data_IF_954045551469
#
_entry.id   IF_954045551469
#
_cell.length_a   1.000
_cell.length_b   1.000
_cell.length_c   1.000
_cell.angle_alpha   90.00
_cell.angle_beta   90.00
_cell.angle_gamma   90.00
#
_symmetry.space_group_name_H-M   'P 1'
#
loop_
_entity.id
_entity.type
_entity.pdbx_description
1 polymer ?
#
# COMPACT_ATOMS: atom_id res chain seq x y z
N UNK A 1 64.81 -18.31 72.56
CA UNK A 1 64.05 -18.47 71.39
C UNK A 1 64.38 -17.56 70.11
N UNK A 2 65.52 -17.77 69.38
CA UNK A 2 65.25 -19.20 68.31
C UNK A 2 63.59 -19.36 67.37
N UNK A 3 64.02 -19.26 66.01
CA UNK A 3 64.45 -19.28 65.16
C UNK A 3 63.45 -18.87 63.74
N UNK A 4 64.02 -18.21 63.06
CA UNK A 4 64.01 -18.76 61.29
C UNK A 4 62.85 -19.12 60.52
N UNK A 5 61.77 -17.88 59.81
CA UNK A 5 61.91 -18.55 58.25
C UNK A 5 61.38 -19.71 58.21
N UNK A 6 60.56 -19.54 56.79
CA UNK A 6 60.71 -20.27 55.31
C UNK A 6 59.57 -20.58 54.58
N UNK A 7 59.54 -20.16 53.49
CA UNK A 7 58.84 -20.68 52.39
C UNK A 7 57.67 -21.18 52.01
N UNK A 8 57.10 -21.07 51.12
CA UNK A 8 57.23 -21.16 49.48
C UNK A 8 55.37 -20.88 48.67
N UNK A 9 55.35 -20.24 47.61
CA UNK A 9 55.83 -20.58 46.18
C UNK A 9 55.32 -19.76 45.28
N UNK A 10 55.91 -19.26 44.08
CA UNK A 10 55.96 -19.50 42.77
C UNK A 10 54.33 -18.86 42.29
N UNK A 11 54.90 -17.46 41.90
CA UNK A 11 54.22 -16.77 41.02
C UNK A 11 55.04 -16.83 39.40
N UNK A 12 54.16 -17.54 38.41
CA UNK A 12 54.06 -17.97 37.09
C UNK A 12 53.05 -17.96 36.71
N UNK A 13 52.90 -17.47 35.88
CA UNK A 13 51.84 -17.69 34.46
C UNK A 13 51.55 -16.69 33.28
N UNK A 14 52.16 -16.62 32.55
CA UNK A 14 51.64 -15.72 31.46
C UNK A 14 50.74 -15.64 30.73
N UNK A 15 49.72 -14.77 30.87
CA UNK A 15 47.99 -14.91 30.26
C UNK A 15 48.44 -13.91 28.85
N UNK A 16 48.50 -14.33 27.88
CA UNK A 16 49.07 -14.11 26.37
C UNK A 16 48.12 -14.59 25.76
N UNK A 17 47.46 -13.37 24.69
CA UNK A 17 46.22 -13.07 23.77
C UNK A 17 45.69 -14.57 22.67
N UNK A 18 44.32 -14.54 22.53
CA UNK A 18 43.50 -14.53 21.68
C UNK A 18 42.50 -14.08 21.66
N UNK A 19 42.46 -12.87 21.17
CA UNK A 19 40.66 -12.38 20.87
C UNK A 19 40.91 -12.19 19.38
N UNK A 20 39.98 -13.47 18.75
CA UNK A 20 39.43 -13.50 17.68
C UNK A 20 38.42 -12.70 16.97
N UNK A 21 38.98 -11.71 16.41
CA UNK A 21 38.16 -10.66 15.76
C UNK A 21 37.03 -11.17 14.34
N UNK A 22 35.83 -11.67 15.34
CA UNK A 22 34.70 -12.07 14.02
C UNK A 22 34.44 -10.74 13.49
N UNK A 23 35.16 -10.56 12.28
CA UNK A 23 34.66 -9.19 11.55
C UNK A 23 33.18 -9.95 10.42
N UNK A 24 32.06 -10.21 11.42
CA UNK A 24 30.60 -9.57 10.27
C UNK A 24 30.82 -9.07 9.43
N UNK A 25 30.86 -9.07 8.21
CA UNK A 25 30.46 -8.59 7.08
C UNK A 25 29.45 -8.32 6.58
N UNK A 26 28.31 -7.86 7.45
CA UNK A 26 27.25 -7.21 7.11
C UNK A 26 27.44 -6.48 5.47
N UNK A 27 26.40 -7.11 4.15
CA UNK A 27 26.60 -6.12 3.10
C UNK A 27 25.90 -4.97 3.26
N UNK A 28 26.09 -3.80 3.35
CA UNK A 28 24.65 -3.14 3.24
C UNK A 28 23.45 -3.19 2.44
N UNK A 29 22.18 -3.67 2.62
CA UNK A 29 21.16 -3.60 1.81
C UNK A 29 20.91 -2.15 0.83
N UNK A 30 20.89 -2.50 -0.33
CA UNK A 30 20.88 -1.55 -0.92
C UNK A 30 19.53 -1.40 -1.18
N UNK A 31 19.01 0.09 -0.09
CA UNK A 31 17.46 0.25 -0.29
C UNK A 31 17.10 0.45 -2.08
N UNK A 32 16.01 0.36 -2.25
CA UNK A 32 15.80 0.14 -3.54
C UNK A 32 15.46 1.76 -3.71
N UNK A 33 15.64 2.07 -4.97
CA UNK A 33 15.49 3.38 -5.13
C UNK A 33 14.04 4.13 -5.21
N UNK A 34 13.93 4.98 -3.81
CA UNK A 34 12.46 5.45 -4.21
C UNK A 34 12.00 6.15 -4.83
N UNK A 35 12.83 6.92 -6.02
CA UNK A 35 12.28 7.62 -7.14
C UNK A 35 11.37 6.78 -8.47
N UNK A 36 11.90 5.39 -8.13
CA UNK A 36 11.94 4.82 -10.09
C UNK A 36 10.65 4.52 -10.27
N UNK A 37 9.51 4.83 -9.83
CA UNK A 37 8.27 5.06 -10.67
C UNK A 37 7.97 6.22 -10.98
N UNK A 38 8.32 7.69 -10.23
CA UNK A 38 8.31 9.15 -10.77
C UNK A 38 9.54 8.82 -11.85
N UNK A 39 11.02 8.79 -11.79
CA UNK A 39 11.38 8.32 -13.43
C UNK A 39 10.97 7.52 -14.26
N UNK A 40 9.80 6.86 -14.16
CA UNK A 40 9.17 5.59 -15.32
C UNK A 40 8.15 6.69 -16.03
N UNK A 41 7.17 7.14 -15.08
CA UNK A 41 6.46 8.20 -15.13
C UNK A 41 7.18 9.53 -16.25
N UNK A 42 8.02 9.95 -15.50
CA UNK A 42 8.08 11.47 -16.08
C UNK A 42 9.48 11.74 -17.03
N UNK A 43 9.88 10.07 -17.46
CA UNK A 43 11.17 10.12 -18.09
C UNK A 43 10.70 9.21 -19.23
N UNK A 44 10.09 8.30 -18.91
CA UNK A 44 9.61 7.09 -19.92
C UNK A 44 8.68 6.95 -20.81
N UNK A 45 7.40 7.36 -19.57
CA UNK A 45 5.75 7.07 -20.25
C UNK A 45 5.12 8.53 -21.27
N UNK A 46 5.49 9.21 -20.10
CA UNK A 46 5.14 10.58 -20.73
C UNK A 46 6.05 11.17 -21.82
N UNK A 47 7.35 11.16 -21.84
CA UNK A 47 7.63 11.55 -23.20
C UNK A 47 7.75 10.57 -24.27
N UNK A 48 7.37 9.48 -24.23
CA UNK A 48 6.82 8.71 -25.29
C UNK A 48 5.60 9.26 -25.74
N UNK A 49 4.51 9.09 -24.94
CA UNK A 49 3.30 9.48 -25.44
C UNK A 49 3.04 9.92 -25.96
N UNK A 50 4.28 11.65 -25.80
CA UNK A 50 4.12 13.06 -26.30
C UNK A 50 5.04 12.91 -27.69
N UNK A 51 6.10 12.37 -27.78
CA UNK A 51 6.67 12.31 -29.08
C UNK A 51 6.15 10.94 -29.86
N UNK A 52 5.55 9.98 -29.53
CA UNK A 52 5.10 8.66 -30.62
C UNK A 52 4.13 8.65 -30.54
N UNK A 53 3.16 8.94 -29.62
CA UNK A 53 1.54 9.10 -29.32
C UNK A 53 1.80 7.08 -28.72
N UNK A 54 2.73 6.87 -28.04
CA UNK A 54 2.72 5.11 -27.53
C UNK A 54 3.12 5.36 -26.27
N UNK A 55 2.07 4.93 -25.04
CA UNK A 55 2.54 4.72 -24.04
C UNK A 55 3.62 4.05 -23.05
N UNK A 56 4.31 3.01 -23.80
CA UNK A 56 4.80 2.04 -23.20
C UNK A 56 6.17 3.12 -22.60
N UNK A 57 7.05 2.46 -21.46
CA UNK A 57 6.47 1.12 -20.76
C UNK A 57 5.09 1.10 -20.00
N UNK A 58 4.48 2.40 -19.90
CA UNK A 58 3.68 2.15 -19.32
C UNK A 58 2.18 1.86 -20.64
N UNK A 59 1.34 1.01 -20.09
CA UNK A 59 0.02 0.08 -20.69
C UNK A 59 -0.78 1.31 -21.48
N UNK A 60 -0.92 2.05 -20.51
CA UNK A 60 -1.85 3.44 -20.69
C UNK A 60 -1.27 5.05 -20.24
N UNK A 61 -1.24 6.39 -21.12
CA UNK A 61 -1.28 7.29 -20.63
C UNK A 61 -2.27 7.97 -20.65
N UNK A 62 -3.18 8.98 -20.11
CA UNK A 62 -3.91 9.89 -20.11
C UNK A 62 -3.98 11.61 -20.00
N UNK A 63 -3.39 11.99 -20.74
CA UNK A 63 -3.01 13.39 -20.52
C UNK A 63 -4.17 14.25 -20.16
N UNK A 64 -4.83 13.74 -20.33
CA UNK A 64 -6.47 15.29 -20.20
C UNK A 64 -6.38 14.85 -18.75
N UNK A 65 -6.75 13.86 -18.42
CA UNK A 65 -6.98 13.28 -17.09
C UNK A 65 -5.62 13.30 -16.03
N UNK A 66 -4.51 13.01 -16.55
CA UNK A 66 -3.45 13.15 -15.68
C UNK A 66 -2.71 12.48 -14.93
N UNK A 67 -2.99 11.11 -15.84
CA UNK A 67 -2.44 9.93 -14.86
C UNK A 67 -1.43 8.72 -15.94
N UNK A 68 -1.09 8.23 -15.66
CA UNK A 68 -0.42 6.91 -15.96
C UNK A 68 -0.81 5.32 -15.89
N UNK A 69 -1.25 4.22 -16.15
CA UNK A 69 -1.09 3.57 -15.78
C UNK A 69 -0.13 1.89 -16.52
N UNK A 70 1.03 1.36 -15.57
CA UNK A 70 2.01 0.65 -15.14
C UNK A 70 1.62 -0.79 -14.65
N UNK A 71 1.69 -1.84 -15.79
CA UNK A 71 1.75 -3.03 -15.28
C UNK A 71 2.88 -3.38 -14.48
N UNK A 72 2.41 -3.65 -12.97
CA UNK A 72 3.30 -4.01 -11.65
C UNK A 72 4.05 -5.14 -12.52
N UNK A 73 5.86 -5.35 -11.27
CA UNK A 73 6.69 -6.59 -11.77
C UNK A 73 6.11 -8.04 -10.88
N UNK A 74 5.25 -7.38 -9.78
CA UNK A 74 4.88 -8.06 -8.92
C UNK A 74 3.39 -8.42 -9.54
N UNK A 75 3.04 -9.92 -9.04
CA UNK A 75 1.68 -10.70 -9.55
C UNK A 75 1.89 -10.84 -10.89
N UNK A 76 0.69 -11.94 -11.49
CA UNK A 76 0.83 -11.92 -12.61
C UNK A 76 -0.14 -10.53 -13.43
N UNK A 77 -1.16 -9.41 -12.56
CA UNK A 77 -2.27 -9.53 -13.12
C UNK A 77 -2.38 -7.75 -12.26
N UNK A 78 -1.25 -7.40 -11.69
CA UNK A 78 -1.22 -6.07 -11.04
C UNK A 78 -0.69 -5.20 -11.61
N UNK A 79 -1.98 -3.90 -11.59
CA UNK A 79 -1.23 -2.91 -12.36
C UNK A 79 -1.18 -1.71 -11.11
N UNK A 80 -0.36 -0.59 -11.56
CA UNK A 80 -0.43 0.86 -10.61
C UNK A 80 -1.04 1.93 -11.14
N UNK A 81 -2.02 2.70 -10.84
CA UNK A 81 -2.36 4.24 -11.15
C UNK A 81 -1.45 5.08 -11.04
N UNK A 82 -0.79 5.85 -11.13
CA UNK A 82 0.13 6.97 -10.78
C UNK A 82 -0.20 8.40 -11.57
N UNK A 83 -0.21 9.59 -10.93
CA UNK A 83 -0.67 11.03 -11.26
C UNK A 83 0.51 11.44 -12.67
N UNK A 84 0.32 11.90 -13.40
CA UNK A 84 1.49 12.64 -14.69
C UNK A 84 2.21 13.76 -14.00
N UNK A 85 2.09 14.40 -12.60
CA UNK A 85 2.79 15.29 -11.81
C UNK A 85 3.41 14.56 -10.54
N UNK A 86 4.15 15.35 -9.69
CA UNK A 86 5.07 14.82 -8.66
C UNK A 86 3.86 14.51 -7.71
N UNK A 87 3.39 13.89 -6.93
CA UNK A 87 2.79 13.27 -5.45
C UNK A 87 3.49 12.41 -4.96
N UNK A 88 4.02 12.45 -3.49
CA UNK A 88 4.65 11.60 -3.30
C UNK A 88 4.01 10.59 -2.37
N UNK A 89 2.63 10.71 -2.61
CA UNK A 89 1.88 9.50 -1.58
C UNK A 89 0.11 9.84 -1.17
N UNK A 90 -0.11 9.36 -0.20
CA UNK A 90 -1.61 9.74 0.38
C UNK A 90 -1.45 10.73 0.89
N UNK A 91 -0.26 11.15 1.74
CA UNK A 91 0.10 12.58 2.25
C UNK A 91 0.14 13.71 1.42
N UNK A 92 -0.03 13.77 0.21
CA UNK A 92 0.29 14.73 0.04
C UNK A 92 -0.95 15.96 -0.13
N UNK A 93 -0.78 17.01 0.37
CA UNK A 93 -1.97 17.98 0.62
C UNK A 93 -2.91 18.12 -0.45
N UNK A 94 -2.47 18.05 -1.89
CA UNK A 94 -3.00 18.47 -2.87
C UNK A 94 -4.32 17.01 -3.54
N UNK A 95 -4.15 16.09 -2.77
CA UNK A 95 -5.59 15.04 -2.75
C UNK A 95 -6.31 15.47 -2.09
N UNK A 96 -6.21 16.67 -0.69
CA UNK A 96 -7.61 17.08 0.07
C UNK A 96 -8.17 18.21 -1.12
N UNK A 97 -7.45 18.54 -1.82
CA UNK A 97 -8.10 19.82 -2.44
C UNK A 97 -9.50 19.97 -3.45
N UNK A 98 -9.93 20.80 -3.30
CA UNK A 98 -11.45 20.81 -3.65
C UNK A 98 -11.69 20.04 -4.97
N UNK A 99 -10.94 20.48 -5.68
CA UNK A 99 -10.92 20.10 -7.01
C UNK A 99 -9.40 19.27 -7.77
N UNK A 100 -9.32 18.44 -6.76
CA UNK A 100 -8.00 17.24 -6.66
C UNK A 100 -9.04 16.08 -7.78
N UNK A 101 -8.13 15.38 -8.63
CA UNK A 101 -8.45 14.38 -9.33
C UNK A 101 -9.29 13.51 -8.76
N UNK A 102 -10.15 12.77 -8.79
CA UNK A 102 -10.65 11.45 -8.18
C UNK A 102 -9.58 9.89 -8.85
N UNK A 103 -8.62 10.23 -8.39
CA UNK A 103 -7.75 8.91 -8.84
C UNK A 103 -8.20 7.59 -8.76
N UNK A 104 -9.09 7.55 -7.70
CA UNK A 104 -9.75 5.96 -7.38
C UNK A 104 -10.60 6.06 -8.11
N UNK A 105 -11.36 6.75 -9.42
CA UNK A 105 -12.16 6.64 -10.17
C UNK A 105 -11.78 6.18 -11.15
N UNK A 106 -10.71 6.85 -11.67
CA UNK A 106 -9.58 6.50 -12.79
C UNK A 106 -8.88 5.20 -12.55
N UNK A 107 -8.66 4.67 -11.11
CA UNK A 107 -8.33 3.55 -10.78
C UNK A 107 -9.18 2.33 -11.37
N UNK A 108 -10.64 2.57 -10.70
CA UNK A 108 -11.81 1.57 -10.95
C UNK A 108 -12.16 1.09 -12.58
N UNK A 109 -12.10 2.28 -13.21
CA UNK A 109 -12.19 2.46 -14.69
C UNK A 109 -11.18 1.30 -15.57
N UNK A 110 -9.85 0.93 -15.01
CA UNK A 110 -8.89 0.23 -14.84
C UNK A 110 -8.68 -1.21 -14.69
N UNK A 111 -9.79 -1.79 -13.74
CA UNK A 111 -9.62 -2.61 -13.29
C UNK A 111 -9.89 -3.73 -13.91
N UNK A 112 -10.62 -3.77 -15.24
CA UNK A 112 -10.84 -5.15 -16.07
C UNK A 112 -9.79 -5.52 -16.86
N UNK A 113 -8.87 -4.41 -16.34
CA UNK A 113 -6.95 -5.26 -17.11
C UNK A 113 -6.33 -6.26 -16.40
N UNK A 114 -7.26 -6.64 -14.94
CA UNK A 114 -6.64 -7.45 -14.27
C UNK A 114 -6.88 -9.25 -14.46
N UNK A 115 -8.79 -9.16 -14.69
CA UNK A 115 -9.37 -10.02 -15.58
C UNK A 115 -8.75 -10.44 -16.99
N UNK A 116 -8.53 -8.91 -17.83
CA UNK A 116 -7.54 -9.82 -18.71
C UNK A 116 -6.44 -10.43 -19.26
N UNK A 117 -5.37 -9.72 -18.23
CA UNK A 117 -4.50 -10.24 -17.95
C UNK A 117 -4.08 -12.05 -17.34
N UNK A 118 -5.24 -12.09 -16.64
CA UNK A 118 -5.22 -13.58 -16.47
C UNK A 118 -5.96 -14.24 -17.47
N UNK A 119 -6.85 -13.66 -18.36
CA UNK A 119 -7.62 -14.52 -19.42
C UNK A 119 -8.98 -15.10 -18.77
N UNK A 120 -9.53 -14.56 -17.62
CA UNK A 120 -10.57 -15.18 -17.43
C UNK A 120 -11.28 -13.81 -16.38
N UNK A 121 -13.48 -13.97 -16.25
CA UNK A 121 -13.52 -13.21 -15.87
C UNK A 121 -13.51 -13.07 -14.37
N UNK A 122 -13.23 -12.08 -13.57
CA UNK A 122 -13.00 -11.76 -12.18
C UNK A 122 -14.66 -10.83 -12.23
N UNK A 123 -15.23 -11.18 -10.96
CA UNK A 123 -16.43 -10.21 -10.60
C UNK A 123 -15.77 -9.19 -9.76
N UNK A 124 -16.82 -7.85 -9.31
CA UNK A 124 -15.93 -6.65 -8.85
C UNK A 124 -15.48 -6.76 -7.03
N UNK A 125 -15.89 -7.61 -6.71
CA UNK A 125 -16.09 -7.98 -5.50
C UNK A 125 -14.47 -8.94 -5.63
N UNK A 126 -13.80 -9.57 -6.39
CA UNK A 126 -12.50 -10.16 -6.27
C UNK A 126 -11.48 -9.32 -6.84
N UNK A 127 -11.91 -7.90 -6.92
CA UNK A 127 -11.11 -6.91 -7.20
C UNK A 127 -11.19 -5.83 -6.23
N UNK A 128 -9.56 -5.09 -6.15
CA UNK A 128 -9.53 -4.15 -5.25
C UNK A 128 -8.26 -3.14 -5.67
N UNK A 129 -9.08 -2.40 -5.59
CA UNK A 129 -7.71 -1.19 -5.32
C UNK A 129 -7.00 -0.42 -4.25
N UNK A 130 -5.77 -0.40 -3.55
CA UNK A 130 -5.23 0.20 -2.83
C UNK A 130 -3.88 1.19 -2.69
N UNK A 131 -4.33 1.94 -1.73
CA UNK A 131 -3.09 2.21 -1.30
C UNK A 131 -2.15 2.46 0.36
N UNK A 132 -1.11 2.22 -0.11
CA UNK A 132 -0.17 2.09 1.38
C UNK A 132 0.41 3.46 2.02
N UNK A 133 0.17 3.59 3.41
CA UNK A 133 0.98 4.66 4.08
C UNK A 133 2.40 5.26 3.50
N UNK A 134 2.75 6.26 4.37
CA UNK A 134 4.22 6.67 4.19
C UNK A 134 5.01 5.36 4.63
N UNK A 135 4.77 4.73 5.65
CA UNK A 135 5.59 3.92 6.63
C UNK A 135 5.14 2.08 5.85
N UNK A 136 4.28 1.91 5.10
CA UNK A 136 3.97 0.82 4.23
C UNK A 136 4.61 1.19 2.84
N UNK A 137 5.25 1.32 2.08
CA UNK A 137 5.52 1.42 0.76
C UNK A 137 7.40 1.99 0.59
N UNK A 138 7.84 1.67 -0.55
CA UNK A 138 9.30 2.19 -0.69
C UNK A 138 9.19 2.93 -1.64
N UNK A 139 8.36 3.34 -2.55
CA UNK A 139 8.15 4.31 -4.06
C UNK A 139 7.58 5.92 -3.27
N UNK A 140 8.59 6.96 -3.56
CA UNK A 140 7.99 8.20 -3.32
C UNK A 140 7.43 8.87 -4.52
N UNK A 141 6.48 8.25 -5.35
CA UNK A 141 5.36 8.86 -6.12
C UNK A 141 3.83 8.30 -5.39
N UNK A 142 2.51 8.84 -5.77
CA UNK A 142 1.58 8.30 -5.78
C UNK A 142 0.96 7.08 -6.86
N UNK A 143 1.05 5.67 -5.91
CA UNK A 143 0.98 5.21 -6.74
C UNK A 143 -0.68 4.15 -5.98
N UNK A 144 -1.70 3.87 -6.85
CA UNK A 144 -2.79 3.08 -6.36
C UNK A 144 -2.47 1.34 -7.01
N UNK A 145 -2.11 0.37 -6.02
CA UNK A 145 -2.54 -0.56 -6.88
C UNK A 145 -4.05 -1.28 -6.80
N UNK A 146 -3.97 -2.08 -8.03
CA UNK A 146 -4.92 -2.68 -9.06
C UNK A 146 -4.75 -4.05 -8.99
N UNK A 147 -5.48 -5.09 -8.27
CA UNK A 147 -5.00 -6.13 -8.32
C UNK A 147 -6.12 -6.90 -8.05
N UNK A 148 -6.39 -8.44 -7.52
CA UNK A 148 -7.59 -9.35 -7.10
C UNK A 148 -7.31 -9.73 -5.44
N UNK A 149 -8.27 -8.89 -4.78
CA UNK A 149 -8.58 -9.24 -2.98
C UNK A 149 -8.26 -10.26 -2.99
N UNK A 150 -7.98 -10.50 -1.49
CA UNK A 150 -8.20 -12.25 -0.96
C UNK A 150 -9.28 -12.31 -0.54
N UNK A 151 -9.28 -13.92 -0.93
CA UNK A 151 -10.97 -14.55 -0.99
C UNK A 151 -11.40 -14.18 0.76
N UNK A 152 -10.90 -14.38 1.47
CA UNK A 152 -10.87 -14.53 3.36
C UNK A 152 -11.45 -12.57 3.47
N UNK A 153 -10.89 -12.25 2.82
CA UNK A 153 -11.15 -10.72 3.29
C UNK A 153 -12.83 -10.42 2.64
N UNK A 154 -12.66 -10.67 1.23
CA UNK A 154 -13.68 -10.24 0.41
C UNK A 154 -15.19 -11.42 1.39
N UNK A 155 -15.09 -12.14 1.75
CA UNK A 155 -15.55 -13.05 2.84
C UNK A 155 -15.84 -12.32 3.92
N UNK A 156 -14.89 -11.32 4.80
CA UNK A 156 -15.43 -11.39 6.09
C UNK A 156 -15.69 -9.61 5.71
N UNK A 157 -15.82 -9.11 4.66
CA UNK A 157 -16.82 -7.77 4.01
C UNK A 157 -18.33 -7.95 4.00
N UNK A 158 -18.40 -9.58 3.74
CA UNK A 158 -19.95 -9.80 3.55
C UNK A 158 -20.88 -8.91 4.81
N UNK A 159 -19.90 -8.92 6.12
CA UNK A 159 -20.64 -8.94 7.13
C UNK A 159 -21.58 -7.49 7.49
N UNK A 160 -20.60 -6.90 6.55
CA UNK A 160 -21.35 -5.15 6.78
C UNK A 160 -22.17 -4.85 5.56
N UNK A 161 -22.55 -5.92 4.36
CA UNK A 161 -23.66 -5.76 3.53
C UNK A 161 -24.76 -5.17 3.74
N UNK A 162 -25.07 -4.96 5.00
CA UNK A 162 -26.46 -4.47 5.63
C UNK A 162 -26.19 -3.34 6.39
N UNK A 163 -24.77 -2.76 6.73
CA UNK A 163 -24.09 -1.19 7.13
C UNK A 163 -25.18 -0.27 6.63
N UNK A 164 -25.53 1.09 7.25
CA UNK A 164 -25.83 2.44 6.59
C UNK A 164 -24.65 2.73 6.07
N UNK A 165 -25.11 3.07 4.76
CA UNK A 165 -24.40 3.98 3.48
C UNK A 165 -23.50 5.46 4.44
N UNK A 166 -22.07 5.11 3.72
CA UNK A 166 -21.72 7.21 3.84
C UNK A 166 -21.39 7.04 5.61
N UNK A 167 -21.11 5.56 6.18
CA UNK A 167 -20.98 5.60 7.98
C UNK A 167 -19.92 4.80 8.24
N UNK A 168 -18.78 5.50 8.46
CA UNK A 168 -17.60 4.25 9.30
C UNK A 168 -18.06 3.71 10.44
N UNK A 169 -17.77 2.56 10.51
CA UNK A 169 -17.77 1.86 11.21
C UNK A 169 -16.42 0.22 11.00
N UNK A 170 -16.04 0.43 12.77
CA UNK A 170 -15.09 -0.56 12.71
C UNK A 170 -15.13 -1.99 12.53
N UNK A 171 -14.10 -2.60 11.81
CA UNK A 171 -14.06 -3.82 11.41
C UNK A 171 -12.55 -4.76 11.81
N UNK A 172 -13.17 -5.72 12.48
CA UNK A 172 -12.09 -6.75 13.07
C UNK A 172 -11.46 -7.88 12.41
N UNK A 173 -10.27 -7.86 11.49
CA UNK A 173 -10.13 -9.11 10.85
C UNK A 173 -8.61 -9.17 11.23
N UNK A 174 -8.01 -10.32 11.57
CA UNK A 174 -6.72 -11.21 11.61
C UNK A 174 -6.52 -10.39 12.71
N UNK A 175 -6.70 -10.03 13.84
CA UNK A 175 -6.43 -9.81 14.92
C UNK A 175 -5.99 -7.83 15.05
N UNK A 176 -6.71 -7.38 13.90
CA UNK A 176 -6.23 -5.94 13.57
C UNK A 176 -7.57 -5.36 13.52
N UNK A 177 -7.53 -3.58 13.74
CA UNK A 177 -8.82 -3.14 13.53
C UNK A 177 -8.35 -2.27 12.36
N UNK A 178 -9.54 -2.50 11.42
CA UNK A 178 -9.42 -1.33 10.53
C UNK A 178 -11.22 -0.67 10.47
N UNK A 179 -11.41 0.70 9.65
CA UNK A 179 -12.75 0.91 9.18
C UNK A 179 -13.13 0.35 7.75
N UNK A 180 -14.81 -0.09 7.72
CA UNK A 180 -15.31 -0.17 6.59
C UNK A 180 -16.24 0.68 6.68
N UNK A 181 -16.59 1.18 5.49
CA UNK A 181 -17.59 2.36 4.92
C UNK A 181 -18.36 1.46 3.72
N UNK A 182 -19.49 1.59 3.64
CA UNK A 182 -20.74 1.05 2.76
C UNK A 182 -20.79 2.41 1.74
N UNK A 183 -20.79 2.28 0.44
CA UNK A 183 -20.90 2.93 -0.74
C UNK A 183 -21.70 2.70 -1.69
N UNK A 184 -23.02 3.67 -1.98
CA UNK A 184 -23.38 3.15 -3.39
C UNK A 184 -23.03 3.12 -4.28
N UNK A 185 -23.48 2.45 -5.72
CA UNK A 185 -22.72 2.17 -6.91
C UNK A 185 -22.40 3.27 -7.50
N UNK A 186 -22.61 4.75 -7.46
CA UNK A 186 -22.16 6.03 -8.28
C UNK A 186 -21.26 6.59 -7.38
N UNK A 187 -20.76 6.05 -6.13
CA UNK A 187 -20.26 6.84 -5.15
C UNK A 187 -18.79 7.48 -6.01
N UNK A 188 -17.73 6.83 -6.80
CA UNK A 188 -16.72 6.87 -6.97
C UNK A 188 -17.06 8.56 -7.80
N UNK A 189 -18.07 8.84 -8.49
CA UNK A 189 -18.75 10.24 -9.23
C UNK A 189 -18.55 11.00 -8.71
N UNK A 190 -18.84 10.83 -7.13
CA UNK A 190 -19.60 12.05 -6.30
C UNK A 190 -18.35 12.22 -4.86
N UNK A 191 -17.71 11.04 -4.65
CA UNK A 191 -16.81 10.74 -3.86
C UNK A 191 -15.42 10.63 -3.99
N UNK A 192 -14.94 10.84 -3.14
CA UNK A 192 -13.05 10.53 -3.63
C UNK A 192 -12.89 10.32 -2.22
N UNK A 193 -12.35 9.19 -2.04
CA UNK A 193 -11.96 7.81 -1.03
C UNK A 193 -10.75 8.63 -0.20
N UNK A 194 -10.33 9.85 -0.49
CA UNK A 194 -8.62 10.16 0.07
C UNK A 194 -9.66 11.49 1.04
N UNK A 195 -10.55 11.98 0.61
CA UNK A 195 -11.40 12.70 1.16
C UNK A 195 -12.19 11.95 2.54
N UNK A 196 -13.38 11.20 1.80
CA UNK A 196 -13.95 10.07 2.48
C UNK A 196 -13.14 9.93 3.96
N UNK A 197 -11.64 9.31 3.55
CA UNK A 197 -10.89 8.69 4.70
C UNK A 197 -10.60 10.04 5.71
N UNK A 198 -10.03 11.37 5.64
CA UNK A 198 -9.54 12.50 6.32
C UNK A 198 -11.21 12.77 7.11
N UNK A 199 -12.09 12.87 6.59
CA UNK A 199 -12.97 13.18 6.75
C UNK A 199 -13.68 11.88 8.20
N UNK A 200 -13.06 11.03 8.35
CA UNK A 200 -13.38 10.34 9.19
C UNK A 200 -12.64 10.70 10.67
N UNK A 201 -11.97 11.82 11.18
CA UNK A 201 -11.50 12.38 12.18
C UNK A 201 -10.47 13.11 12.07
N UNK A 202 -10.54 14.03 13.29
CA UNK A 202 -9.63 15.22 13.01
C UNK A 202 -8.09 14.44 13.01
N UNK A 203 -7.99 13.81 13.83
CA UNK A 203 -6.50 12.78 13.55
C UNK A 203 -6.16 12.68 11.74
N UNK A 204 -7.48 11.64 11.22
CA UNK A 204 -6.98 11.18 9.79
C UNK A 204 -6.40 12.56 9.09
N UNK A 205 -7.73 13.22 8.92
CA UNK A 205 -7.18 14.86 8.29
C UNK A 205 -5.60 15.19 8.59
N UNK A 206 -5.40 15.27 9.70
CA UNK A 206 -3.75 15.90 9.87
C UNK A 206 -2.95 15.11 10.11
N UNK A 207 -3.29 13.44 9.88
CA UNK A 207 -2.57 12.14 9.46
C UNK A 207 -2.23 11.44 8.53
N UNK A 208 -2.85 11.84 7.09
CA UNK A 208 -2.79 11.09 5.66
C UNK A 208 -1.91 10.36 5.46
N UNK A 209 -0.63 11.05 5.86
CA UNK A 209 0.63 9.92 5.66
C UNK A 209 0.55 8.98 6.58
N UNK A 210 -0.59 8.42 7.70
CA UNK A 210 -0.72 7.49 8.23
C UNK A 210 -1.84 6.65 7.88
N UNK A 211 -1.93 6.78 7.12
CA UNK A 211 -3.41 6.27 6.76
C UNK A 211 -3.38 5.35 5.50
N UNK A 212 -3.72 3.98 5.51
CA UNK A 212 -4.05 3.30 4.10
C UNK A 212 -5.72 3.01 3.67
N UNK A 213 -5.66 2.87 2.81
CA UNK A 213 -6.89 2.80 2.51
C UNK A 213 -7.14 1.67 1.23
N UNK A 214 -8.35 0.86 1.06
CA UNK A 214 -8.30 -0.40 0.34
C UNK A 214 -10.04 -0.13 -0.20
N UNK A 215 -10.68 -0.03 -1.26
CA UNK A 215 -11.37 0.04 -2.26
C UNK A 215 -11.87 -1.23 -2.88
N UNK A 216 -13.10 -2.26 -2.67
CA UNK A 216 -13.31 -2.81 -3.52
C UNK A 216 -14.61 -2.74 -3.48
N UNK A 217 -15.45 -3.59 -5.14
CA UNK A 217 -17.16 -3.74 -5.36
C UNK A 217 -17.66 -4.73 -4.29
N UNK A 218 -18.97 -4.47 -4.36
CA UNK A 218 -20.20 -4.87 -3.17
C UNK A 218 -21.14 -5.80 -3.57
N UNK A 219 -21.88 -6.36 -3.56
CA UNK A 219 -22.97 -6.98 -3.51
C UNK A 219 -23.66 -6.51 -1.88
N UNK A 220 -24.56 -5.67 -2.12
CA UNK A 220 -25.24 -5.89 -0.92
C UNK A 220 -26.71 -6.53 -0.71
N UNK A 221 -26.98 -6.92 1.29
CA UNK A 221 -27.82 -7.57 1.30
C UNK A 221 -29.31 -7.51 0.50
N UNK A 222 -29.62 -6.14 0.30
CA UNK A 222 -30.76 -5.85 -0.48
C UNK A 222 -30.39 -6.02 -2.05
N UNK A 223 -29.79 -6.67 -2.64
CA UNK A 223 -29.10 -6.96 -4.10
C UNK A 223 -27.90 -5.83 -4.81
N UNK A 224 -28.38 -4.71 -4.62
CA UNK A 224 -28.10 -3.57 -5.12
C UNK A 224 -26.55 -3.64 -5.21
N UNK A 225 -25.81 -3.04 -6.05
CA UNK A 225 -24.33 -3.11 -5.67
C UNK A 225 -23.91 -1.74 -5.24
N UNK A 226 -22.36 -1.98 -5.04
CA UNK A 226 -21.22 -0.64 -4.62
C UNK A 226 -19.84 -0.86 -4.07
N UNK A 227 -19.51 -0.21 -3.28
CA UNK A 227 -18.59 -0.57 -2.38
C UNK A 227 -18.24 -0.34 -0.95
N UNK A 228 -17.06 -1.52 -0.74
CA UNK A 228 -16.90 -0.85 0.48
C UNK A 228 -15.29 -0.08 0.38
N UNK A 229 -15.34 0.76 1.38
CA UNK A 229 -13.65 1.75 1.38
C UNK A 229 -13.00 1.27 2.91
N UNK A 230 -12.57 0.51 2.76
CA UNK A 230 -11.50 0.15 3.81
C UNK A 230 -10.54 1.24 4.27
N UNK A 231 -10.25 1.66 5.87
CA UNK A 231 -9.18 2.62 5.84
C UNK A 231 -8.56 2.01 6.91
N UNK A 232 -7.48 1.81 6.85
CA UNK A 232 -6.18 0.89 7.89
C UNK A 232 -4.97 1.95 8.12
N UNK A 233 -5.70 2.59 9.76
CA UNK A 233 -3.72 3.56 10.03
C UNK A 233 -2.74 2.95 10.34
N UNK A 234 -2.11 3.58 10.72
CA UNK A 234 -0.42 3.17 11.06
C UNK A 234 -0.97 2.86 12.35
N UNK A 235 -0.25 1.63 12.86
CA UNK A 235 -0.56 1.45 14.78
C UNK A 235 0.72 1.22 15.23
N UNK A 236 1.56 2.33 15.97
CA UNK A 236 3.04 2.22 16.32
C UNK A 236 2.70 1.25 17.48
N UNK A 237 1.87 0.97 18.23
CA UNK A 237 2.24 0.30 19.01
C UNK A 237 1.78 -1.06 19.12
N UNK A 238 1.39 -1.87 17.89
CA UNK A 238 1.51 -2.81 17.34
C UNK A 238 2.64 -3.22 16.22
N UNK A 239 3.15 -2.16 15.90
CA UNK A 239 4.47 -2.38 14.92
C UNK A 239 3.73 -2.77 13.30
N UNK A 240 2.32 -2.37 13.29
CA UNK A 240 1.60 -2.29 11.60
C UNK A 240 1.91 -1.02 11.08
N UNK A 241 2.79 -1.02 9.94
CA UNK A 241 3.40 0.02 9.27
C UNK A 241 1.85 0.58 8.54
N UNK A 242 1.24 0.00 8.12
CA UNK A 242 -0.03 0.68 7.78
C UNK A 242 0.08 0.19 6.43
N UNK A 243 -0.21 -0.80 5.61
CA UNK A 243 -0.24 -1.55 4.50
C UNK A 243 -1.33 -1.69 3.89
N UNK A 244 -2.50 -1.66 3.13
CA UNK A 244 -3.42 -1.82 2.32
C UNK A 244 -3.35 -3.21 2.03
N UNK A 245 -2.32 -3.14 1.05
CA UNK A 245 -1.50 -4.64 0.43
C UNK A 245 -1.86 -5.91 1.12
N UNK A 246 -1.46 -6.06 2.23
CA UNK A 246 -1.61 -7.19 2.98
C UNK A 246 -3.18 -8.11 2.81
N UNK A 247 -3.93 -7.07 2.24
CA UNK A 247 -5.23 -7.10 2.05
C UNK A 247 -5.68 -8.20 0.62
N UNK A 248 -4.66 -7.56 -0.20
CA UNK A 248 -4.85 -8.17 -1.80
C UNK A 248 -3.82 -9.81 -1.80
N UNK A 249 -4.62 -10.12 -2.99
CA UNK A 249 -3.65 -11.37 -3.34
C UNK A 249 -3.14 -11.42 -4.58
N UNK A 250 -1.76 -11.35 -4.81
CA UNK A 250 -0.76 -10.89 -6.23
C UNK A 250 -0.77 -11.84 -7.01
N UNK A 251 -1.31 -13.40 -6.42
CA UNK A 251 -1.53 -14.26 -7.01
C UNK A 251 -2.40 -14.90 -7.39
N UNK A 252 -3.49 -14.41 -7.07
CA UNK A 252 -4.80 -13.83 -7.81
C UNK A 252 -5.39 -15.54 -7.59
N UNK A 253 -5.32 -16.17 -7.00
CA UNK A 253 -5.71 -17.67 -6.33
C UNK A 253 -7.26 -18.07 -5.90
N UNK A 254 -8.22 -17.11 -6.82
CA UNK A 254 -9.33 -16.95 -6.44
C UNK A 254 -10.07 -18.12 -7.52
#
# INVERSE_FOLDING_TARGET
MRLLSLFSSRAAFLCSLLLGACALSASPAQAADPHKLWEITSQQCLPNMQSTGQPQPCVMVDLARGFVVLKDLVGPAQYLLMPTRRLTGIESPELLAPDAPNYWAYAWEQRGRVAQALGRPLSDEQLGIEINSAAGRSQLHLHLHIDCMRRDVAASLDDHRGDPLQQWLPWYFEGHRYWVMRLPADALAQHDPFKLAAARSAYAADNMASQSLLLTGARFADGSTGFFLVNMPVNFDREEQGSAEVLMDHDCRW
#
